data_IF_062511993521
#
_entry.id   IF_062511993521
#
_cell.length_a   1.000
_cell.length_b   1.000
_cell.length_c   1.000
_cell.angle_alpha   90.00
_cell.angle_beta   90.00
_cell.angle_gamma   90.00
#
_symmetry.space_group_name_H-M   'P 1'
#
loop_
_entity.id
_entity.type
_entity.pdbx_description
1 polymer ?
#
# COMPACT_ATOMS: atom_id res chain seq x y z
N UNK A 1 30.49 34.04 34.69
CA UNK A 1 30.39 35.53 33.34
C UNK A 1 30.19 36.34 34.19
N UNK A 2 28.67 36.67 34.92
CA UNK A 2 27.89 37.85 35.30
C UNK A 2 28.81 38.42 36.69
N UNK A 3 29.59 37.38 37.56
CA UNK A 3 30.20 38.41 38.19
C UNK A 3 31.69 39.32 37.71
N UNK A 4 32.10 38.95 36.79
CA UNK A 4 33.18 39.42 35.68
C UNK A 4 32.79 40.84 35.32
N UNK A 5 31.62 41.08 34.17
CA UNK A 5 31.31 41.99 33.90
C UNK A 5 30.42 43.22 34.72
N UNK A 6 30.06 42.54 35.94
CA UNK A 6 29.22 42.92 37.11
C UNK A 6 30.63 44.04 37.76
N UNK A 7 31.54 43.28 38.09
CA UNK A 7 32.96 44.31 38.32
C UNK A 7 33.18 45.65 37.55
N UNK A 8 33.58 45.32 36.61
CA UNK A 8 34.38 46.04 35.58
C UNK A 8 33.07 47.26 35.42
N UNK A 9 31.92 47.00 34.97
CA UNK A 9 30.61 47.95 35.37
C UNK A 9 30.87 48.95 36.66
N UNK A 10 30.89 48.14 37.83
CA UNK A 10 31.08 48.88 38.97
C UNK A 10 32.50 49.79 38.97
N UNK A 11 33.34 49.38 38.39
CA UNK A 11 34.64 49.95 38.38
C UNK A 11 34.31 51.47 37.39
N UNK A 12 34.05 51.38 36.17
CA UNK A 12 33.33 52.04 34.88
C UNK A 12 32.41 53.41 35.60
N UNK A 13 31.63 52.85 36.21
CA UNK A 13 30.96 54.06 37.46
C UNK A 13 31.01 54.85 38.05
N UNK A 14 32.13 54.39 39.06
CA UNK A 14 33.40 54.88 40.40
C UNK A 14 34.14 55.95 39.56
N UNK A 15 34.30 55.70 38.10
CA UNK A 15 35.12 56.57 37.51
C UNK A 15 34.42 57.83 36.72
N UNK A 16 32.84 58.21 36.98
CA UNK A 16 32.39 58.97 36.64
C UNK A 16 32.56 58.57 34.56
N UNK A 17 33.01 57.58 34.06
CA UNK A 17 32.93 57.26 32.46
C UNK A 17 31.59 56.89 32.26
N UNK A 18 30.40 56.88 32.26
CA UNK A 18 29.31 56.84 31.99
C UNK A 18 28.87 56.57 30.68
N UNK A 19 30.06 57.14 29.44
CA UNK A 19 29.56 56.93 27.85
C UNK A 19 30.55 55.55 27.22
N UNK A 20 31.36 55.17 28.81
CA UNK A 20 32.22 53.74 28.76
C UNK A 20 30.85 52.61 29.18
N UNK A 21 30.78 53.43 30.26
CA UNK A 21 29.75 52.12 31.35
C UNK A 21 28.33 51.77 29.98
N UNK A 22 27.93 52.30 28.96
CA UNK A 22 26.89 52.21 28.27
C UNK A 22 27.42 51.10 26.73
N UNK A 23 28.61 51.50 26.32
CA UNK A 23 29.28 50.77 25.59
C UNK A 23 29.14 49.01 26.07
N UNK A 24 29.75 49.22 26.94
CA UNK A 24 29.89 48.01 27.94
C UNK A 24 28.55 46.92 28.15
N UNK A 25 27.49 47.93 28.66
CA UNK A 25 26.46 46.99 28.90
C UNK A 25 25.47 46.78 27.52
N UNK A 26 25.56 47.74 26.97
CA UNK A 26 24.92 46.76 25.01
C UNK A 26 25.47 45.81 24.68
N UNK A 27 27.37 45.59 24.89
CA UNK A 27 27.59 44.33 24.27
C UNK A 27 27.20 43.18 25.14
N UNK A 28 27.19 43.91 26.40
CA UNK A 28 26.49 42.22 27.72
C UNK A 28 25.13 42.22 27.07
N UNK A 29 24.14 42.68 26.34
CA UNK A 29 22.76 42.53 25.97
C UNK A 29 23.24 42.14 24.53
N UNK A 30 23.87 42.34 24.10
CA UNK A 30 24.28 41.92 22.38
C UNK A 30 24.61 40.31 22.59
N UNK A 31 25.44 39.78 23.86
CA UNK A 31 26.61 38.48 23.79
C UNK A 31 25.51 38.02 24.62
N UNK A 32 24.39 38.37 25.82
CA UNK A 32 23.16 37.34 25.84
C UNK A 32 22.25 36.73 24.91
N UNK A 33 21.72 38.36 24.11
CA UNK A 33 21.36 37.58 22.53
C UNK A 33 21.95 36.52 21.79
N UNK A 34 23.18 36.61 21.65
CA UNK A 34 23.92 35.70 20.92
C UNK A 34 23.73 34.69 21.60
N UNK A 35 23.90 34.38 22.69
CA UNK A 35 23.86 32.99 23.70
C UNK A 35 21.68 32.41 23.47
N UNK A 36 21.34 33.22 23.40
CA UNK A 36 20.30 32.68 23.53
C UNK A 36 19.76 32.31 21.75
N UNK A 37 20.27 33.14 20.60
CA UNK A 37 19.94 32.72 19.34
C UNK A 37 20.50 31.29 19.14
N UNK A 38 21.86 31.12 19.85
CA UNK A 38 22.75 30.07 19.29
C UNK A 38 22.09 28.64 19.85
N UNK A 39 21.67 29.20 21.18
CA UNK A 39 20.67 27.78 21.81
C UNK A 39 19.43 27.45 21.10
N UNK A 40 18.78 28.49 20.87
CA UNK A 40 17.62 28.33 19.96
C UNK A 40 17.84 27.68 18.36
N UNK A 41 19.13 28.03 18.39
CA UNK A 41 19.27 27.57 16.62
C UNK A 41 19.74 26.23 16.74
N UNK A 42 20.53 25.53 17.69
CA UNK A 42 21.12 24.55 18.20
C UNK A 42 19.85 23.56 18.30
N UNK A 43 18.53 24.19 19.09
CA UNK A 43 17.77 23.04 19.30
C UNK A 43 16.79 23.04 18.75
N UNK A 44 16.43 23.99 17.52
CA UNK A 44 15.85 23.69 16.40
C UNK A 44 16.55 22.62 15.04
N UNK A 45 17.58 22.94 15.13
CA UNK A 45 18.72 22.10 14.85
C UNK A 45 18.98 20.32 14.88
N UNK A 46 18.85 20.45 16.08
CA UNK A 46 18.50 18.82 16.72
C UNK A 46 17.10 17.87 16.49
N UNK A 47 15.63 19.01 16.47
CA UNK A 47 14.92 19.22 16.59
C UNK A 47 14.44 18.39 14.84
N UNK A 48 14.74 19.36 13.87
CA UNK A 48 14.56 19.22 12.34
C UNK A 48 16.15 17.83 12.24
N UNK A 49 16.58 17.59 12.56
CA UNK A 49 17.07 15.99 12.62
C UNK A 49 16.72 15.03 12.97
N UNK A 50 15.83 15.06 14.27
CA UNK A 50 15.06 14.10 14.83
C UNK A 50 14.49 13.93 13.84
N UNK A 51 13.33 14.88 13.23
CA UNK A 51 12.20 14.61 12.09
C UNK A 51 12.38 14.14 10.92
N UNK A 52 13.87 14.46 10.28
CA UNK A 52 14.13 14.10 9.45
C UNK A 52 14.25 12.33 9.39
N UNK A 53 14.52 11.79 10.70
CA UNK A 53 15.36 10.45 11.10
C UNK A 53 13.84 9.85 11.32
N UNK A 54 13.17 10.41 11.75
CA UNK A 54 11.63 9.70 12.03
C UNK A 54 10.80 9.30 10.73
N UNK A 55 11.10 10.51 9.72
CA UNK A 55 10.42 10.47 8.30
C UNK A 55 10.84 8.87 7.45
N UNK A 56 12.58 9.26 7.41
CA UNK A 56 13.10 8.10 6.92
C UNK A 56 12.79 6.76 7.38
N UNK A 57 12.93 6.71 8.39
CA UNK A 57 12.63 5.52 9.74
C UNK A 57 10.72 4.70 9.16
N UNK A 58 10.15 5.64 8.88
CA UNK A 58 8.43 5.92 8.36
C UNK A 58 8.24 5.40 7.22
N UNK A 59 9.22 5.76 6.00
CA UNK A 59 9.20 5.57 4.71
C UNK A 59 9.82 4.32 4.43
N UNK A 60 11.20 3.90 4.80
CA UNK A 60 11.55 2.12 5.25
C UNK A 60 10.66 1.60 5.91
N UNK A 61 9.89 1.70 6.82
CA UNK A 61 8.82 0.78 7.06
C UNK A 61 7.69 0.65 6.39
N UNK A 62 6.86 1.29 5.88
CA UNK A 62 6.62 1.58 4.82
C UNK A 62 6.89 0.69 3.34
N UNK A 63 8.08 1.00 2.87
CA UNK A 63 8.53 0.40 1.75
C UNK A 63 8.77 -1.10 2.24
N UNK A 64 8.77 -1.73 3.29
CA UNK A 64 9.12 -2.79 3.48
C UNK A 64 7.86 -3.45 3.28
N UNK A 65 6.28 -2.92 4.01
CA UNK A 65 4.40 -3.34 4.07
C UNK A 65 5.02 -3.57 2.29
N UNK A 66 5.11 -2.90 1.77
CA UNK A 66 4.56 -2.63 0.37
C UNK A 66 5.50 -3.78 -0.11
N UNK A 67 6.58 -3.82 -0.14
CA UNK A 67 7.40 -5.10 -1.28
C UNK A 67 6.82 -6.37 -0.65
N UNK A 68 6.00 -6.17 0.72
CA UNK A 68 5.74 -7.85 0.94
C UNK A 68 4.09 -8.16 0.11
N UNK A 69 3.33 -6.47 0.06
CA UNK A 69 2.33 -6.95 -0.81
C UNK A 69 2.45 -6.90 -2.46
N UNK A 70 3.74 -6.67 -2.93
CA UNK A 70 4.18 -6.47 -4.20
C UNK A 70 4.08 -8.21 -4.85
N UNK A 71 4.73 -8.93 -3.65
CA UNK A 71 4.88 -10.49 -3.64
C UNK A 71 3.66 -10.83 -3.82
N UNK A 72 2.89 -10.52 -3.13
CA UNK A 72 1.29 -11.30 -2.91
C UNK A 72 0.75 -11.03 -4.21
N UNK A 73 1.04 -9.71 -4.56
CA UNK A 73 0.28 -9.33 -5.62
C UNK A 73 0.16 -9.78 -6.87
N UNK A 74 1.99 -10.11 -7.11
CA UNK A 74 2.51 -10.57 -8.48
C UNK A 74 2.21 -11.86 -8.95
N UNK A 75 2.67 -12.75 -6.95
CA UNK A 75 2.06 -13.84 -7.26
C UNK A 75 0.19 -14.36 -7.68
N UNK A 76 -0.48 -13.40 -7.16
CA UNK A 76 -2.03 -13.40 -7.52
C UNK A 76 -1.95 -13.06 -8.59
N UNK A 77 -1.46 -12.43 -9.61
CA UNK A 77 -1.80 -11.82 -10.76
C UNK A 77 -1.33 -13.05 -11.77
N UNK A 78 0.09 -13.74 -11.68
CA UNK A 78 0.31 -15.31 -12.15
C UNK A 78 -0.67 -16.08 -11.93
N UNK A 79 -1.42 -16.24 -10.73
CA UNK A 79 -2.63 -17.28 -10.59
C UNK A 79 -3.54 -17.23 -11.39
N UNK A 80 -4.08 -15.88 -11.18
CA UNK A 80 -5.60 -15.27 -11.86
C UNK A 80 -4.87 -15.57 -13.65
N UNK A 81 -3.80 -15.01 -14.00
CA UNK A 81 -3.65 -15.29 -15.45
C UNK A 81 -3.65 -16.69 -16.05
N UNK A 82 -3.49 -17.49 -15.48
CA UNK A 82 -3.63 -19.38 -15.21
C UNK A 82 -4.64 -19.60 -15.25
N UNK A 83 -5.95 -19.20 -14.26
CA UNK A 83 -7.26 -19.38 -14.09
C UNK A 83 -7.78 -18.42 -15.27
N UNK A 84 -7.51 -17.42 -16.00
CA UNK A 84 -7.98 -17.31 -17.49
C UNK A 84 -7.67 -17.82 -18.50
N UNK A 85 -6.72 -18.49 -18.72
CA UNK A 85 -6.08 -19.32 -19.80
C UNK A 85 -7.10 -20.77 -19.26
N UNK A 86 -6.89 -21.40 -18.32
CA UNK A 86 -7.98 -22.22 -18.65
C UNK A 86 -9.13 -22.43 -18.44
N UNK A 87 -10.05 -21.39 -18.49
CA UNK A 87 -11.50 -20.87 -18.17
C UNK A 87 -11.86 -20.61 -19.86
N UNK A 88 -10.86 -20.03 -20.72
CA UNK A 88 -10.56 -20.15 -21.91
C UNK A 88 -10.42 -21.40 -23.13
N UNK A 89 -10.04 -21.93 -22.13
CA UNK A 89 -9.57 -23.18 -22.83
C UNK A 89 -11.45 -23.73 -22.77
N UNK A 90 -11.77 -24.01 -21.39
CA UNK A 90 -13.00 -24.29 -21.38
C UNK A 90 -14.45 -23.82 -22.29
N UNK A 91 -14.15 -22.63 -22.01
CA UNK A 91 -15.25 -21.45 -23.35
C UNK A 91 -14.60 -22.19 -24.57
N UNK A 92 -13.87 -22.47 -24.90
CA UNK A 92 -13.54 -23.26 -26.27
C UNK A 92 -14.27 -24.24 -26.55
N UNK A 93 -13.80 -25.13 -25.85
CA UNK A 93 -14.48 -26.71 -25.75
C UNK A 93 -15.66 -26.99 -25.59
N UNK A 94 -16.59 -25.80 -24.78
CA UNK A 94 -18.16 -25.81 -24.32
C UNK A 94 -18.83 -25.81 -25.63
N UNK A 95 -17.71 -25.00 -27.11
CA UNK A 95 -18.85 -25.05 -28.07
C UNK A 95 -19.27 -26.31 -28.87
N UNK A 96 -18.05 -27.29 -28.70
CA UNK A 96 -18.28 -28.31 -29.27
C UNK A 96 -19.31 -29.30 -28.92
N UNK A 97 -20.00 -29.50 -29.29
CA UNK A 97 -21.71 -30.55 -28.94
C UNK A 97 -20.61 -31.79 -28.72
N UNK A 98 -19.59 -32.33 -29.71
CA UNK A 98 -20.16 -33.84 -29.27
C UNK A 98 -18.20 -34.38 -28.55
N UNK A 99 -18.42 -33.20 -27.67
CA UNK A 99 -17.48 -33.34 -27.02
C UNK A 99 -17.38 -34.37 -25.87
N UNK A 100 -16.37 -35.69 -25.69
CA UNK A 100 -16.46 -36.73 -24.42
C UNK A 100 -16.27 -35.83 -22.79
N UNK A 101 -16.98 -36.67 -22.66
CA UNK A 101 -16.16 -36.30 -20.89
C UNK A 101 -14.97 -36.99 -20.72
N UNK A 102 -14.09 -36.09 -20.06
CA UNK A 102 -12.44 -36.83 -19.20
C UNK A 102 -12.36 -36.53 -18.16
N UNK A 103 -11.55 -36.71 -17.53
CA UNK A 103 -11.53 -36.51 -16.20
C UNK A 103 -10.23 -34.82 -15.84
N UNK A 104 -9.47 -34.49 -16.83
CA UNK A 104 -9.41 -33.37 -17.07
C UNK A 104 -10.09 -32.39 -16.84
N UNK A 105 -11.55 -32.44 -17.48
CA UNK A 105 -12.33 -31.13 -17.36
C UNK A 105 -12.71 -30.69 -16.04
N UNK A 106 -12.45 -31.72 -14.71
CA UNK A 106 -12.96 -31.86 -13.53
C UNK A 106 -11.88 -30.41 -13.19
N UNK A 107 -10.83 -30.17 -13.08
CA UNK A 107 -9.31 -28.59 -13.20
C UNK A 107 -10.58 -27.91 -13.70
N UNK A 108 -10.70 -27.78 -15.12
CA UNK A 108 -11.35 -26.59 -15.63
C UNK A 108 -12.68 -25.61 -15.03
N UNK A 109 -13.48 -26.98 -14.95
CA UNK A 109 -14.67 -26.92 -13.67
C UNK A 109 -14.51 -26.18 -12.57
N UNK A 110 -13.50 -26.71 -11.67
CA UNK A 110 -12.92 -26.06 -10.39
C UNK A 110 -12.64 -25.14 -10.41
N UNK A 111 -11.54 -24.37 -11.83
CA UNK A 111 -11.49 -23.20 -11.85
C UNK A 111 -12.79 -22.24 -11.78
N UNK A 112 -13.56 -22.53 -12.56
CA UNK A 112 -14.40 -21.29 -12.43
C UNK A 112 -15.34 -21.22 -11.08
N UNK A 113 -15.19 -22.64 -10.63
CA UNK A 113 -16.19 -22.15 -9.03
C UNK A 113 -15.91 -20.82 -8.34
N UNK A 114 -14.16 -21.08 -8.03
CA UNK A 114 -13.85 -20.05 -7.25
C UNK A 114 -12.19 -19.30 -7.47
N UNK A 115 -12.03 -18.28 -6.41
CA UNK A 115 -11.09 -17.41 -6.44
C UNK A 115 -10.37 -17.08 -5.24
N UNK A 116 -9.27 -17.18 -5.30
CA UNK A 116 -8.55 -16.72 -4.22
C UNK A 116 -8.60 -14.88 -3.63
N UNK A 117 -8.97 -14.55 -2.24
CA UNK A 117 -9.41 -13.24 -2.14
C UNK A 117 -7.89 -13.10 -1.77
N UNK A 118 -7.38 -11.63 -2.06
CA UNK A 118 -6.33 -11.66 -1.91
C UNK A 118 -6.08 -10.07 -1.02
N UNK A 119 -5.56 -9.96 0.17
CA UNK A 119 -5.61 -8.58 0.93
C UNK A 119 -4.46 -8.61 1.93
N UNK A 120 -3.97 -6.73 1.05
CA UNK A 120 -2.68 -6.63 0.64
C UNK A 120 -2.95 -5.70 2.56
N UNK A 121 -1.80 -5.64 3.34
CA UNK A 121 -1.66 -5.47 4.22
C UNK A 121 -1.97 -3.80 4.76
N UNK A 122 -2.56 -3.31 5.04
CA UNK A 122 -3.41 -1.72 5.32
C UNK A 122 -2.84 -1.19 6.85
N UNK A 123 -2.40 -2.18 7.62
CA UNK A 123 -2.39 -1.48 9.18
C UNK A 123 -1.24 -0.40 9.30
N UNK A 124 -0.59 -0.84 8.59
CA UNK A 124 0.84 0.76 9.06
C UNK A 124 0.15 1.70 8.79
N UNK A 125 -0.27 1.37 7.49
CA UNK A 125 -0.89 2.69 6.70
C UNK A 125 -1.78 3.55 7.49
N UNK A 126 -3.27 2.80 8.26
CA UNK A 126 -4.00 3.18 9.11
C UNK A 126 -3.06 4.12 9.99
N UNK A 127 -2.41 3.43 10.83
CA UNK A 127 -1.19 3.80 11.64
C UNK A 127 -0.67 5.67 11.12
N UNK A 128 -0.20 5.12 10.09
CA UNK A 128 0.27 6.32 9.63
C UNK A 128 -0.54 7.88 9.03
N UNK A 129 -1.95 7.01 8.27
CA UNK A 129 -3.27 8.25 8.40
C UNK A 129 -3.11 8.53 9.40
N UNK A 130 -3.75 8.50 10.97
CA UNK A 130 -4.02 9.03 11.63
C UNK A 130 -3.15 9.50 12.41
N UNK A 131 -2.09 9.50 12.34
CA UNK A 131 -0.90 10.26 13.47
C UNK A 131 0.13 10.58 13.06
N UNK A 132 0.64 10.39 11.56
CA UNK A 132 2.09 10.50 11.20
C UNK A 132 1.97 10.89 9.70
N UNK A 133 0.97 11.26 9.00
CA UNK A 133 1.01 11.34 7.26
C UNK A 133 2.06 13.13 6.99
N UNK A 134 1.69 13.98 7.84
CA UNK A 134 2.74 15.01 7.79
C UNK A 134 4.02 15.14 8.11
N UNK A 135 4.43 13.91 8.84
CA UNK A 135 5.85 13.30 9.00
C UNK A 135 6.92 13.25 7.41
N UNK A 136 6.15 12.90 6.82
CA UNK A 136 6.37 12.93 5.20
C UNK A 136 6.28 13.94 4.38
N UNK A 137 7.59 14.69 4.21
CA UNK A 137 7.83 16.44 3.93
C UNK A 137 7.69 15.90 2.44
N UNK A 138 8.18 15.23 1.70
CA UNK A 138 7.53 15.62 -0.01
C UNK A 138 6.26 14.88 -0.03
N UNK A 139 5.32 16.28 -0.65
CA UNK A 139 4.31 16.03 -1.21
C UNK A 139 4.40 14.99 -2.19
N UNK A 140 5.07 14.52 -3.28
CA UNK A 140 4.74 13.78 -4.16
C UNK A 140 4.54 12.33 -3.74
N UNK A 141 5.54 12.02 -3.47
CA UNK A 141 5.60 10.09 -1.98
C UNK A 141 4.27 10.45 -1.18
N UNK A 142 4.18 11.53 -0.30
CA UNK A 142 3.14 11.96 0.39
C UNK A 142 1.16 11.09 -0.49
N UNK A 143 1.26 12.41 -1.82
CA UNK A 143 -0.16 12.09 -2.54
C UNK A 143 0.49 10.50 -3.37
N UNK A 144 1.44 9.95 -3.26
CA UNK A 144 1.78 8.36 -4.11
C UNK A 144 1.04 7.62 -2.77
N UNK A 145 1.36 7.54 -1.47
CA UNK A 145 0.84 6.44 -0.90
C UNK A 145 -0.47 6.88 -0.42
N UNK A 146 -0.87 7.86 -0.34
CA UNK A 146 -2.68 8.12 -0.54
C UNK A 146 -3.41 7.43 -1.44
N UNK A 147 -2.88 7.66 -2.38
CA UNK A 147 -3.25 7.14 -4.01
C UNK A 147 -3.29 5.55 -4.00
N UNK A 148 -2.15 4.91 -3.45
CA UNK A 148 -2.31 3.93 -3.21
C UNK A 148 -2.90 2.61 -2.39
N UNK A 149 -3.39 3.63 -1.16
CA UNK A 149 -3.69 2.90 -0.10
C UNK A 149 -5.02 3.15 -0.22
N UNK A 150 -5.74 4.84 -0.50
CA UNK A 150 -6.97 5.16 -0.39
C UNK A 150 -7.94 4.23 -1.98
N UNK A 151 -7.08 4.80 -2.94
CA UNK A 151 -7.67 4.10 -4.33
C UNK A 151 -7.02 2.88 -4.97
N UNK A 152 -6.09 2.83 -4.89
CA UNK A 152 -5.69 1.26 -5.88
C UNK A 152 -5.85 0.06 -5.02
N UNK A 153 -5.84 0.00 -3.58
CA UNK A 153 -5.73 -0.91 -2.55
C UNK A 153 -7.66 -0.79 -2.42
N UNK A 154 -8.19 0.46 -2.42
CA UNK A 154 -9.74 0.59 -2.39
C UNK A 154 -10.70 -0.25 -3.46
N UNK A 155 -9.57 -0.31 -4.42
CA UNK A 155 -10.09 -0.87 -5.88
C UNK A 155 -10.30 -2.50 -5.68
N UNK A 156 -8.85 -2.68 -5.64
CA UNK A 156 -8.85 -4.21 -4.54
C UNK A 156 -9.94 -4.84 -3.97
N UNK A 157 -10.55 -3.75 -2.85
CA UNK A 157 -10.75 -4.61 -1.77
C UNK A 157 -12.30 -4.80 -2.67
N UNK A 158 -12.75 -3.38 -3.46
CA UNK A 158 -14.10 -3.71 -3.74
C UNK A 158 -14.30 -4.90 -4.85
N UNK A 159 -13.10 -5.28 -5.25
CA UNK A 159 -12.88 -6.68 -6.39
C UNK A 159 -13.13 -8.04 -5.28
N UNK A 160 -12.57 -7.77 -4.22
CA UNK A 160 -12.49 -8.90 -3.54
C UNK A 160 -14.25 -9.17 -3.12
N UNK A 161 -15.31 -7.94 -2.75
CA UNK A 161 -16.04 -7.82 -2.11
C UNK A 161 -17.21 -8.44 -3.63
N UNK A 162 -17.18 -7.75 -4.71
CA UNK A 162 -17.55 -8.17 -5.83
C UNK A 162 -17.36 -10.01 -6.11
N UNK A 163 -16.17 -10.67 -5.84
CA UNK A 163 -16.08 -12.00 -5.62
C UNK A 163 -17.02 -12.74 -5.04
N UNK A 164 -16.88 -12.34 -3.47
CA UNK A 164 -17.90 -12.70 -2.33
C UNK A 164 -19.40 -13.00 -3.33
N UNK A 165 -19.73 -11.90 -3.38
CA UNK A 165 -20.76 -11.54 -4.42
C UNK A 165 -21.25 -13.07 -5.66
N UNK A 166 -20.31 -13.27 -5.90
CA UNK A 166 -20.20 -13.95 -7.08
C UNK A 166 -20.26 -15.36 -6.58
N UNK A 167 -19.32 -15.83 -5.98
CA UNK A 167 -19.68 -16.78 -5.19
C UNK A 167 -21.09 -17.42 -4.65
N UNK A 168 -21.90 -16.15 -4.02
CA UNK A 168 -23.38 -16.37 -3.53
C UNK A 168 -24.23 -16.74 -4.29
N UNK A 169 -23.80 -16.69 -5.61
CA UNK A 169 -24.44 -17.13 -6.68
C UNK A 169 -24.31 -18.86 -7.70
N UNK A 170 -22.43 -18.86 -7.52
CA UNK A 170 -21.92 -19.58 -8.25
C UNK A 170 -22.26 -20.97 -7.15
N UNK A 171 -22.31 -20.61 -5.78
CA UNK A 171 -22.39 -22.14 -4.83
C UNK A 171 -23.07 -22.77 -4.98
N UNK A 172 -24.58 -22.24 -4.99
CA UNK A 172 -25.82 -22.84 -5.13
C UNK A 172 -25.82 -24.14 -6.18
N UNK A 173 -25.18 -23.18 -6.89
CA UNK A 173 -25.33 -24.13 -8.58
C UNK A 173 -24.38 -25.20 -8.37
N UNK A 174 -23.18 -25.23 -7.73
CA UNK A 174 -21.63 -26.17 -7.96
C UNK A 174 -22.24 -27.15 -6.73
N UNK A 175 -22.99 -26.68 -5.70
CA UNK A 175 -23.22 -27.53 -4.62
C UNK A 175 -24.52 -28.68 -5.23
N UNK A 176 -25.33 -28.04 -6.27
CA UNK A 176 -26.02 -28.89 -6.56
C UNK A 176 -25.89 -30.06 -7.83
N UNK A 177 -25.06 -29.33 -8.68
CA UNK A 177 -24.89 -29.44 -9.66
C UNK A 177 -23.05 -30.54 -10.15
N UNK A 178 -21.95 -30.63 -9.11
CA UNK A 178 -20.86 -30.91 -8.98
C UNK A 178 -21.11 -31.85 -7.80
N UNK A 179 -19.67 -32.76 -7.43
CA UNK A 179 -19.26 -33.23 -6.68
C UNK A 179 -17.41 -33.27 -6.48
N UNK A 180 -17.09 -33.79 -5.62
CA UNK A 180 -15.52 -33.71 -5.05
C UNK A 180 -15.18 -32.18 -5.47
N UNK A 181 -15.25 -31.55 -4.58
CA UNK A 181 -15.11 -30.13 -4.86
C UNK A 181 -13.95 -29.14 -4.22
N UNK A 182 -12.83 -29.31 -4.90
CA UNK A 182 -11.87 -28.58 -4.09
C UNK A 182 -11.82 -27.26 -4.80
N UNK A 183 -11.96 -26.07 -4.02
CA UNK A 183 -12.16 -24.73 -4.43
C UNK A 183 -11.09 -24.48 -5.48
N UNK A 184 -11.20 -23.75 -6.65
CA UNK A 184 -10.21 -23.57 -7.93
C UNK A 184 -9.12 -24.55 -8.48
N UNK A 185 -9.64 -26.13 -8.11
CA UNK A 185 -8.74 -27.57 -8.40
C UNK A 185 -9.47 -28.15 -8.79
N UNK A 186 -10.77 -28.23 -8.50
CA UNK A 186 -11.63 -29.41 -8.94
C UNK A 186 -13.56 -29.36 -8.68
N UNK A 187 -13.90 -29.34 -9.69
CA UNK A 187 -15.23 -30.19 -9.62
C UNK A 187 -15.26 -30.82 -10.86
N UNK A 188 -16.56 -32.08 -9.96
CA UNK A 188 -16.84 -33.27 -11.03
C UNK A 188 -18.26 -32.94 -11.28
N UNK A 189 -18.46 -32.82 -12.98
CA UNK A 189 -20.05 -32.59 -13.08
C UNK A 189 -20.54 -34.26 -12.79
N UNK A 190 -22.17 -33.75 -11.81
CA UNK A 190 -22.72 -34.70 -11.15
C UNK A 190 -23.67 -35.68 -12.44
N UNK A 191 -23.69 -34.64 -13.72
CA UNK A 191 -24.62 -34.90 -14.89
C UNK A 191 -24.01 -33.92 -16.11
N UNK A 192 -22.35 -34.83 -16.80
CA UNK A 192 -21.63 -34.01 -17.82
C UNK A 192 -22.58 -33.61 -19.03
N UNK A 193 -23.67 -34.38 -19.42
CA UNK A 193 -24.61 -33.47 -20.84
C UNK A 193 -25.00 -32.51 -20.60
N UNK A 194 -25.88 -32.57 -19.07
CA UNK A 194 -26.57 -31.49 -18.61
C UNK A 194 -25.37 -30.03 -18.36
N UNK A 195 -24.62 -29.84 -17.70
CA UNK A 195 -23.56 -28.92 -17.42
C UNK A 195 -23.13 -28.37 -19.25
N UNK A 196 -22.64 -29.01 -19.91
CA UNK A 196 -22.30 -29.24 -21.46
C UNK A 196 -23.08 -28.36 -21.54
N UNK A 197 -24.57 -28.30 -21.73
CA UNK A 197 -25.22 -27.80 -22.81
C UNK A 197 -26.02 -26.88 -21.90
N UNK A 198 -26.10 -26.62 -20.75
CA UNK A 198 -26.29 -25.85 -19.97
C UNK A 198 -26.16 -23.90 -19.95
N UNK A 199 -27.09 -23.37 -20.57
CA UNK A 199 -26.82 -22.38 -20.93
C UNK A 199 -26.70 -21.17 -19.43
N UNK A 200 -27.12 -21.80 -18.46
CA UNK A 200 -27.15 -20.83 -17.44
C UNK A 200 -25.42 -21.15 -16.83
N UNK A 201 -24.62 -22.68 -16.85
CA UNK A 201 -23.25 -22.32 -16.85
C UNK A 201 -22.84 -21.75 -17.55
N UNK A 202 -23.03 -21.78 -18.91
CA UNK A 202 -21.25 -20.97 -20.05
C UNK A 202 -21.97 -19.26 -19.54
N UNK A 203 -22.93 -18.92 -19.19
CA UNK A 203 -23.01 -17.66 -18.33
C UNK A 203 -22.31 -17.22 -17.10
N UNK A 204 -22.21 -18.21 -16.25
CA UNK A 204 -21.34 -18.47 -15.46
C UNK A 204 -19.71 -18.32 -15.92
N UNK A 205 -19.31 -19.02 -16.45
CA UNK A 205 -18.22 -18.94 -17.33
C UNK A 205 -18.00 -17.63 -17.89
N UNK A 206 -18.73 -17.16 -18.75
CA UNK A 206 -18.66 -15.92 -19.87
C UNK A 206 -18.41 -14.56 -18.37
N UNK A 207 -19.26 -14.70 -17.53
CA UNK A 207 -19.34 -13.54 -16.34
C UNK A 207 -17.79 -13.52 -15.23
N UNK A 208 -17.57 -15.37 -15.38
CA UNK A 208 -16.04 -15.57 -14.30
C UNK A 208 -15.02 -14.50 -15.40
N UNK A 209 -14.40 -14.83 -16.50
CA UNK A 209 -13.99 -14.15 -17.15
C UNK A 209 -13.86 -12.58 -17.47
N UNK A 210 -15.07 -11.71 -17.51
CA UNK A 210 -15.25 -10.70 -17.18
C UNK A 210 -14.30 -10.44 -15.74
N UNK A 211 -14.66 -10.56 -14.99
CA UNK A 211 -14.48 -10.30 -13.48
C UNK A 211 -12.95 -10.63 -13.21
N UNK A 212 -12.47 -11.54 -13.71
CA UNK A 212 -11.00 -11.92 -13.50
C UNK A 212 -10.31 -11.16 -14.66
N UNK A 213 -10.74 -10.61 -15.86
CA UNK A 213 -9.61 -9.42 -16.52
C UNK A 213 -9.70 -8.24 -15.53
N UNK A 214 -10.86 -7.57 -15.18
CA UNK A 214 -11.19 -6.78 -13.84
C UNK A 214 -10.04 -6.80 -12.75
N UNK A 215 -9.70 -8.03 -12.26
CA UNK A 215 -8.91 -8.64 -11.16
C UNK A 215 -7.41 -8.04 -11.53
N UNK A 216 -7.13 -8.71 -12.80
CA UNK A 216 -5.84 -8.45 -13.64
C UNK A 216 -5.56 -7.04 -13.51
N UNK A 217 -6.24 -6.32 -14.17
CA UNK A 217 -6.10 -4.51 -14.49
C UNK A 217 -5.68 -3.94 -13.22
N UNK A 218 -6.66 -4.63 -12.16
CA UNK A 218 -6.44 -3.47 -10.77
C UNK A 218 -4.85 -4.32 -10.21
N UNK A 219 -4.62 -5.34 -9.97
CA UNK A 219 -3.43 -5.95 -9.70
C UNK A 219 -2.59 -4.87 -10.22
N UNK A 220 -2.42 -5.13 -11.51
CA UNK A 220 -0.94 -4.15 -12.85
C UNK A 220 -1.71 -2.81 -11.96
N UNK A 221 -2.31 -2.42 -12.14
CA UNK A 221 -2.37 -1.07 -11.46
C UNK A 221 -1.59 -0.72 -9.79
N UNK A 222 -2.04 -1.69 -8.95
CA UNK A 222 -1.24 -1.86 -7.63
C UNK A 222 0.65 -1.66 -7.58
N UNK A 223 0.32 -3.21 -8.36
CA UNK A 223 1.80 -3.38 -8.65
C UNK A 223 2.65 -2.40 -9.46
N UNK A 224 2.34 -1.86 -10.27
CA UNK A 224 2.87 -0.52 -10.71
C UNK A 224 2.64 0.56 -10.03
N UNK A 225 2.06 1.11 -8.98
CA UNK A 225 1.80 1.80 -8.25
C UNK A 225 2.83 1.68 -6.78
N UNK A 226 3.11 0.45 -6.57
CA UNK A 226 4.13 -0.04 -5.62
C UNK A 226 5.50 0.27 -6.23
N UNK A 227 6.07 0.01 -7.16
CA UNK A 227 7.18 -0.09 -7.73
C UNK A 227 7.54 1.64 -8.04
N UNK A 228 6.72 2.25 -8.51
CA UNK A 228 7.30 3.69 -8.59
C UNK A 228 7.30 4.12 -7.18
N UNK A 229 6.43 3.80 -6.11
CA UNK A 229 6.94 4.64 -5.16
C UNK A 229 7.82 4.09 -4.60
N UNK A 230 8.03 2.80 -4.78
CA UNK A 230 9.48 2.22 -3.54
C UNK A 230 10.27 3.22 -4.21
N UNK A 231 10.43 3.26 -5.34
CA UNK A 231 11.69 3.55 -6.28
C UNK A 231 11.67 4.87 -5.92
N UNK A 232 10.28 6.00 -5.81
CA UNK A 232 10.93 7.23 -5.37
C UNK A 232 11.42 7.53 -3.80
N UNK A 233 10.98 6.50 -2.96
CA UNK A 233 11.20 6.71 -1.54
C UNK A 233 12.46 6.45 -1.33
N UNK A 234 13.11 5.05 -2.48
CA UNK A 234 14.54 4.91 -2.05
C UNK A 234 15.44 5.98 -2.93
N UNK A 235 15.12 6.63 -3.74
CA UNK A 235 15.51 7.86 -4.12
C UNK A 235 15.40 9.36 -3.15
N UNK A 236 14.62 8.99 -2.61
CA UNK A 236 14.41 10.73 -1.58
C UNK A 236 14.96 10.36 -0.14
N UNK A 237 15.33 8.62 -0.02
CA UNK A 237 16.13 8.20 1.14
C UNK A 237 17.67 8.17 0.94
N UNK A 238 18.32 8.32 0.36
CA UNK A 238 19.49 8.34 -0.26
C UNK A 238 20.20 9.65 -0.83
N UNK A 239 18.88 10.77 -0.82
CA UNK A 239 19.42 12.24 -0.87
C UNK A 239 19.22 12.61 0.59
#
# INVERSE_FOLDING_TARGET
MIKFFRNIRQKLLAENKTGRYFKYAIGEIILVLIGILLALYISDWNARRIEKQTEKTTLYELKKSMLLDLDLLSSGLNSVNKSIADIELLQSLITKKDYAYNKGLDTLFGTVWGMRILKPNSAFYQDLKASGLNLIKDDSIRSQIVHLFETNYGWLNWINELEMSINDVNRPYYLENFHNLIFTKNATPNNFEFIWTDSYYHNIIDYRLITLDNQVKNYGYSISAIRTLVKDIDSYINN
#
